data_IF_928060903807
#
_entry.id   IF_928060903807
#
_cell.length_a   1.000
_cell.length_b   1.000
_cell.length_c   1.000
_cell.angle_alpha   90.00
_cell.angle_beta   90.00
_cell.angle_gamma   90.00
#
_symmetry.space_group_name_H-M   'P 1'
#
loop_
_entity.id
_entity.type
_entity.pdbx_description
1 polymer ?
#
# COMPACT_ATOMS: atom_id res chain seq x y z
N UNK A 1 22.70 21.17 7.56
CA UNK A 1 21.55 22.23 7.68
C UNK A 1 20.92 21.97 8.99
N UNK A 2 21.00 23.30 9.61
CA UNK A 2 19.85 22.86 10.76
C UNK A 2 18.32 23.51 10.34
N UNK A 3 17.70 22.83 11.06
CA UNK A 3 15.90 23.12 10.50
C UNK A 3 15.35 23.36 12.37
N UNK A 4 14.76 24.75 12.29
CA UNK A 4 13.86 24.89 13.62
C UNK A 4 12.74 23.28 13.59
N UNK A 5 12.57 23.05 14.75
CA UNK A 5 11.17 22.14 14.75
C UNK A 5 10.16 23.14 14.98
N UNK A 6 8.75 22.52 14.65
CA UNK A 6 7.77 23.48 14.40
C UNK A 6 7.01 23.98 16.12
N UNK A 7 7.86 23.08 17.35
CA UNK A 7 7.38 23.20 18.14
C UNK A 7 8.05 24.73 18.76
N UNK A 8 7.38 25.39 19.20
CA UNK A 8 7.86 26.60 20.61
C UNK A 8 8.76 25.97 21.44
N UNK A 9 9.87 25.97 21.33
CA UNK A 9 10.79 25.39 22.93
C UNK A 9 11.09 24.11 22.61
N UNK A 10 11.54 23.16 21.74
CA UNK A 10 11.81 21.92 21.48
C UNK A 10 13.59 22.19 20.83
N UNK A 11 14.24 21.56 21.04
CA UNK A 11 15.54 21.10 20.77
C UNK A 11 15.93 21.25 19.22
N UNK A 12 16.88 21.86 19.15
CA UNK A 12 16.88 22.05 17.87
C UNK A 12 17.58 20.25 17.20
N UNK A 13 16.82 19.83 16.08
CA UNK A 13 17.69 18.63 15.48
C UNK A 13 18.23 18.86 14.70
N UNK A 14 19.24 18.19 14.67
CA UNK A 14 20.66 18.52 13.88
C UNK A 14 20.48 17.82 12.86
N UNK A 15 19.92 17.61 11.55
CA UNK A 15 19.94 17.55 10.28
C UNK A 15 21.52 17.16 9.45
N UNK A 16 21.97 15.89 9.08
CA UNK A 16 22.96 15.85 8.18
C UNK A 16 21.82 15.93 6.99
N UNK A 17 22.18 16.86 5.73
CA UNK A 17 21.64 16.50 4.70
C UNK A 17 23.01 16.29 4.00
N UNK A 18 23.12 15.05 3.06
CA UNK A 18 24.33 14.74 2.15
C UNK A 18 23.95 14.78 0.89
N UNK A 19 24.38 16.00 -0.02
CA UNK A 19 23.74 16.11 -1.34
C UNK A 19 24.55 14.75 -2.20
N UNK A 20 23.76 14.05 -2.74
CA UNK A 20 23.48 12.77 -3.31
C UNK A 20 23.84 13.30 -5.11
N UNK A 21 24.26 13.37 -5.45
CA UNK A 21 24.05 13.66 -6.91
C UNK A 21 24.08 11.84 -7.79
N UNK A 22 22.94 11.45 -7.68
CA UNK A 22 22.77 10.14 -8.04
C UNK A 22 22.57 10.16 -9.64
N UNK A 23 22.96 8.84 -9.90
CA UNK A 23 23.08 9.22 -11.92
C UNK A 23 21.83 8.92 -11.99
N UNK A 24 20.95 9.72 -12.66
CA UNK A 24 19.71 9.66 -13.36
C UNK A 24 19.66 8.58 -14.39
N UNK A 25 19.37 7.18 -14.37
CA UNK A 25 19.04 6.25 -15.32
C UNK A 25 17.38 6.18 -15.94
N UNK A 26 16.80 5.29 -16.87
CA UNK A 26 15.91 5.48 -17.37
C UNK A 26 15.59 4.01 -16.29
N UNK A 27 14.12 3.97 -15.89
CA UNK A 27 13.95 2.63 -15.50
C UNK A 27 14.45 1.65 -15.78
N UNK A 28 14.77 0.47 -15.39
CA UNK A 28 14.79 -0.74 -16.27
C UNK A 28 13.54 -1.14 -16.86
N UNK A 29 13.55 -1.99 -17.55
CA UNK A 29 12.45 -2.56 -18.82
C UNK A 29 11.98 -3.52 -17.97
N UNK A 30 12.50 -4.40 -17.37
CA UNK A 30 12.12 -5.22 -15.56
C UNK A 30 12.97 -4.73 -13.92
N UNK A 31 12.55 -3.88 -13.89
CA UNK A 31 12.93 -3.47 -12.46
C UNK A 31 12.68 -4.42 -11.52
N UNK A 32 13.70 -4.61 -10.66
CA UNK A 32 13.29 -5.00 -9.71
C UNK A 32 12.06 -4.46 -8.39
N UNK A 33 11.49 -4.56 -7.75
CA UNK A 33 10.06 -3.97 -7.20
C UNK A 33 10.70 -2.80 -6.26
N UNK A 34 11.81 -2.46 -5.35
CA UNK A 34 12.34 -1.62 -4.81
C UNK A 34 13.05 -0.19 -6.00
N UNK A 35 12.90 -0.75 -7.25
CA UNK A 35 13.46 0.30 -8.60
C UNK A 35 12.00 0.81 -8.93
N UNK A 36 11.06 0.12 -8.40
CA UNK A 36 9.86 0.89 -9.29
C UNK A 36 9.27 1.66 -8.85
N UNK A 37 9.19 3.07 -9.56
CA UNK A 37 8.76 4.26 -9.41
C UNK A 37 7.44 4.38 -9.31
N UNK A 38 5.78 4.47 -9.18
CA UNK A 38 4.92 4.57 -8.32
C UNK A 38 4.11 5.95 -8.16
N UNK A 39 2.86 5.92 -8.51
CA UNK A 39 2.29 7.12 -7.66
C UNK A 39 1.60 6.32 -6.66
N UNK A 40 1.51 6.98 -6.02
CA UNK A 40 1.14 7.03 -4.50
C UNK A 40 0.05 7.70 -4.01
N UNK A 41 -1.30 7.61 -3.42
CA UNK A 41 -2.20 8.59 -2.59
C UNK A 41 -1.78 8.75 -1.73
N UNK A 42 -1.75 9.71 -0.53
CA UNK A 42 -1.27 9.86 0.51
C UNK A 42 -2.95 10.18 1.31
N UNK A 43 -3.69 9.59 2.19
CA UNK A 43 -4.10 8.90 2.80
C UNK A 43 -5.43 9.13 1.62
N UNK A 44 -5.29 8.31 1.12
CA UNK A 44 -6.03 7.81 -0.16
C UNK A 44 -7.78 7.90 -0.20
N UNK A 45 -8.20 7.34 1.27
CA UNK A 45 -9.69 7.20 1.69
C UNK A 45 -10.06 8.16 1.87
N UNK A 46 -9.48 9.26 2.57
CA UNK A 46 -9.86 10.39 3.03
C UNK A 46 -10.04 11.24 1.42
N UNK A 47 -10.85 11.47 1.03
CA UNK A 47 -11.50 11.61 -0.58
C UNK A 47 -12.82 12.22 -0.54
N UNK A 48 -13.38 13.23 -1.53
CA UNK A 48 -15.04 13.36 -1.91
C UNK A 48 -15.95 12.15 -2.30
N UNK A 49 -15.31 11.39 -2.82
CA UNK A 49 -16.42 10.37 -3.92
C UNK A 49 -16.53 9.12 -2.66
N UNK A 50 -15.96 8.85 -2.18
CA UNK A 50 -15.95 7.67 -1.10
C UNK A 50 -16.45 8.35 -0.05
N UNK A 51 -16.05 9.49 0.74
CA UNK A 51 -16.83 9.92 1.79
C UNK A 51 -18.66 10.42 1.32
N UNK A 52 -19.13 10.12 0.27
CA UNK A 52 -20.17 10.94 -0.44
C UNK A 52 -20.35 12.10 -0.16
N UNK A 53 -19.24 12.97 -0.29
CA UNK A 53 -19.13 14.58 -0.38
C UNK A 53 -19.10 14.93 1.30
N UNK A 54 -18.84 14.04 2.00
CA UNK A 54 -18.83 14.63 3.47
C UNK A 54 -17.71 14.59 3.59
N UNK A 55 -16.46 14.79 2.98
CA UNK A 55 -15.27 15.08 3.22
C UNK A 55 -15.04 16.49 3.37
N UNK A 56 -14.71 16.80 4.65
CA UNK A 56 -14.04 18.31 4.88
C UNK A 56 -12.65 18.65 4.20
N UNK A 57 -12.48 19.26 3.67
CA UNK A 57 -10.43 19.65 2.70
C UNK A 57 -10.01 18.23 2.39
N UNK A 58 -10.77 17.52 1.31
CA UNK A 58 -10.54 15.95 1.23
C UNK A 58 -9.31 15.97 0.56
N UNK A 59 -7.73 15.07 1.32
CA UNK A 59 -6.65 14.96 0.59
C UNK A 59 -6.72 14.15 -0.81
N UNK A 60 -7.33 13.73 -1.18
CA UNK A 60 -7.87 13.35 -2.63
C UNK A 60 -9.65 13.59 -3.49
N UNK A 61 -9.35 13.80 -4.40
CA UNK A 61 -11.00 14.19 -5.25
C UNK A 61 -11.55 12.62 -5.46
N UNK A 62 -10.72 11.78 -5.81
CA UNK A 62 -11.25 10.49 -6.25
C UNK A 62 -11.62 9.59 -5.61
N UNK A 63 -12.31 8.48 -5.60
CA UNK A 63 -12.81 7.48 -4.63
C UNK A 63 -11.33 6.68 -5.07
N UNK A 64 -11.23 5.20 -4.36
CA UNK A 64 -10.28 4.64 -4.29
C UNK A 64 -9.70 3.98 -6.00
N UNK A 65 -11.21 3.03 -5.96
CA UNK A 65 -11.37 2.26 -7.62
C UNK A 65 -10.56 4.02 -8.38
N UNK A 66 -11.29 4.82 -8.71
CA UNK A 66 -11.03 5.86 -9.64
C UNK A 66 -9.60 5.73 -9.23
N UNK A 67 -8.62 6.20 -8.23
CA UNK A 67 -7.81 6.15 -8.02
C UNK A 67 -6.55 5.32 -8.52
N UNK A 68 -7.11 4.09 -8.71
CA UNK A 68 -6.47 2.87 -9.35
C UNK A 68 -6.54 3.06 -10.80
N UNK A 69 -7.95 3.27 -10.99
CA UNK A 69 -8.22 3.32 -12.81
C UNK A 69 -7.34 4.78 -13.25
N UNK A 70 -7.13 5.49 -12.53
CA UNK A 70 -6.45 6.70 -12.78
C UNK A 70 -4.31 6.41 -12.93
N UNK A 71 -3.72 5.42 -12.28
CA UNK A 71 -2.83 4.84 -12.70
C UNK A 71 -1.66 5.21 -10.92
N UNK A 72 -2.81 5.75 -10.12
CA UNK A 72 -2.15 5.23 -8.68
C UNK A 72 -2.09 3.85 -8.32
N UNK A 73 -1.22 3.64 -7.88
CA UNK A 73 -0.38 2.14 -7.37
C UNK A 73 -0.15 2.01 -6.14
N UNK A 74 0.16 3.30 -5.17
CA UNK A 74 0.10 3.05 -3.85
C UNK A 74 -1.05 3.82 -3.30
N UNK A 75 -1.31 3.25 -2.12
CA UNK A 75 -2.31 3.63 -1.55
C UNK A 75 -2.32 3.65 -0.01
N UNK A 76 -1.60 4.82 0.29
CA UNK A 76 -1.57 5.01 2.08
C UNK A 76 -3.31 5.28 2.71
N UNK A 77 -3.14 4.53 3.34
CA UNK A 77 -4.64 4.34 4.36
C UNK A 77 -4.52 4.36 6.08
N UNK A 78 -5.55 5.15 6.58
CA UNK A 78 -5.22 5.10 7.85
C UNK A 78 -6.70 4.86 8.76
N UNK A 79 -6.30 3.44 9.15
CA UNK A 79 -7.00 2.45 9.64
C UNK A 79 -7.37 2.72 11.26
N UNK A 80 -8.73 3.00 11.57
CA UNK A 80 -9.15 3.42 13.51
C UNK A 80 -10.47 2.47 13.60
N UNK A 81 -10.24 1.84 14.32
CA UNK A 81 -11.37 1.49 14.77
C UNK A 81 -12.47 2.62 15.04
N UNK A 82 -13.41 2.05 14.50
CA UNK A 82 -15.23 2.85 14.93
C UNK A 82 -16.25 2.04 14.66
N UNK A 83 -16.95 1.82 15.21
CA UNK A 83 -18.16 1.04 15.64
C UNK A 83 -17.99 -0.58 15.34
N UNK A 84 -16.61 -1.25 15.64
CA UNK A 84 -16.37 -2.75 16.21
C UNK A 84 -15.89 -3.18 14.79
N UNK A 85 -15.49 -2.05 13.99
CA UNK A 85 -14.73 -2.71 12.44
C UNK A 85 -13.33 -1.40 12.41
N UNK A 86 -12.93 -2.28 12.06
CA UNK A 86 -11.66 -0.98 11.38
C UNK A 86 -11.59 -0.29 9.90
N UNK A 87 -12.02 0.84 10.36
CA UNK A 87 -12.83 1.37 9.11
C UNK A 87 -11.27 2.70 8.82
N UNK A 88 -11.70 3.05 7.36
CA UNK A 88 -10.97 4.07 6.75
C UNK A 88 -11.22 5.45 6.91
N UNK A 89 -10.25 6.29 7.57
CA UNK A 89 -10.52 7.62 8.54
C UNK A 89 -9.85 8.46 8.09
N UNK A 90 -9.42 9.84 8.79
CA UNK A 90 -8.51 10.41 8.87
C UNK A 90 -8.58 11.50 10.02
N UNK A 91 -8.01 11.19 11.03
CA UNK A 91 -8.26 11.77 12.62
C UNK A 91 -9.88 11.50 13.09
N UNK A 92 -10.86 11.43 12.22
CA UNK A 92 -12.25 11.48 12.65
C UNK A 92 -12.76 10.40 11.37
N UNK A 93 -13.37 9.57 11.81
CA UNK A 93 -14.57 8.98 11.02
C UNK A 93 -15.50 9.34 11.00
N UNK A 94 -15.95 9.50 9.45
CA UNK A 94 -17.03 9.98 9.13
C UNK A 94 -18.11 9.11 8.98
N UNK A 95 -19.60 9.50 9.00
CA UNK A 95 -20.84 8.08 9.10
C UNK A 95 -20.18 7.50 7.90
N UNK A 96 -19.95 7.76 6.38
CA UNK A 96 -19.86 6.93 5.30
C UNK A 96 -18.54 6.56 4.89
N UNK A 97 -17.54 6.74 6.34
CA UNK A 97 -16.66 5.72 6.65
C UNK A 97 -16.59 4.14 5.98
N UNK A 98 -16.16 3.84 5.07
CA UNK A 98 -15.98 2.04 4.88
C UNK A 98 -14.90 1.12 5.88
N UNK A 99 -15.32 0.30 6.06
CA UNK A 99 -14.54 -1.10 6.30
C UNK A 99 -13.38 -0.78 5.42
N UNK A 100 -11.89 -1.46 5.72
CA UNK A 100 -10.96 -1.54 4.85
C UNK A 100 -11.19 -2.70 4.15
N UNK A 101 -12.31 -3.54 4.40
CA UNK A 101 -12.64 -5.14 3.64
C UNK A 101 -13.39 -4.53 2.50
N UNK A 102 -14.09 -3.29 2.49
CA UNK A 102 -14.69 -2.54 1.13
C UNK A 102 -13.58 -2.14 0.50
N UNK A 103 -12.76 -1.28 1.19
CA UNK A 103 -11.20 -0.96 0.38
C UNK A 103 -10.36 -2.40 -0.34
N UNK A 104 -10.59 -3.06 0.61
CA UNK A 104 -9.81 -4.45 -0.29
C UNK A 104 -10.39 -5.36 -1.33
N UNK A 105 -11.60 -5.37 -1.48
CA UNK A 105 -12.77 -5.45 -2.33
C UNK A 105 -12.51 -4.44 -3.68
N UNK A 106 -12.18 -3.05 -3.68
CA UNK A 106 -11.81 -2.24 -4.54
C UNK A 106 -10.45 -2.89 -4.92
N UNK A 107 -9.43 -2.70 -4.57
CA UNK A 107 -7.90 -3.64 -5.06
C UNK A 107 -8.45 -4.87 -5.55
N UNK A 108 -8.98 -5.64 -4.90
CA UNK A 108 -9.13 -7.24 -5.51
C UNK A 108 -10.02 -6.96 -6.94
N UNK A 109 -11.08 -6.27 -6.73
CA UNK A 109 -11.54 -6.18 -8.28
C UNK A 109 -10.81 -5.26 -9.34
N UNK A 110 -9.59 -4.63 -8.91
CA UNK A 110 -8.88 -4.02 -9.84
C UNK A 110 -7.56 -4.83 -9.89
N UNK A 111 -7.12 -5.66 -8.87
CA UNK A 111 -6.13 -6.51 -9.51
C UNK A 111 -6.52 -7.89 -10.46
N UNK A 112 -8.17 -8.24 -10.25
CA UNK A 112 -8.76 -9.14 -11.21
C UNK A 112 -9.30 -8.91 -12.35
N UNK A 113 -9.20 -7.86 -12.66
CA UNK A 113 -9.54 -7.49 -14.09
C UNK A 113 -8.28 -7.72 -15.28
N UNK A 114 -8.38 -8.26 -15.78
CA UNK A 114 -7.89 -8.97 -17.26
C UNK A 114 -6.57 -7.95 -17.89
N UNK A 115 -7.65 -6.41 -17.62
CA UNK A 115 -6.72 -5.28 -18.27
C UNK A 115 -5.74 -4.78 -17.58
N UNK A 116 -5.82 -5.13 -15.94
CA UNK A 116 -4.71 -4.58 -15.16
C UNK A 116 -3.34 -5.67 -14.58
N UNK A 117 -3.60 -7.28 -15.71
CA UNK A 117 -3.01 -8.34 -15.22
C UNK A 117 -1.53 -8.02 -14.72
N UNK A 118 -0.88 -7.26 -15.04
CA UNK A 118 0.38 -7.22 -14.89
C UNK A 118 0.75 -5.53 -13.98
N UNK A 119 -0.20 -5.58 -13.25
CA UNK A 119 -0.01 -4.41 -11.99
C UNK A 119 0.28 -5.42 -10.63
N UNK A 120 0.69 -4.45 -9.66
CA UNK A 120 0.90 -4.90 -8.43
C UNK A 120 1.08 -3.16 -7.32
N UNK A 121 -0.53 -3.38 -6.76
CA UNK A 121 -0.90 -2.74 -5.76
C UNK A 121 0.07 -2.86 -4.43
N UNK A 122 0.72 -1.26 -3.78
CA UNK A 122 0.99 -1.45 -2.36
C UNK A 122 0.37 -0.53 -1.74
N UNK A 123 -0.02 -1.19 -0.30
CA UNK A 123 -0.78 -0.51 0.90
C UNK A 123 0.13 -0.34 1.74
N UNK A 124 -0.37 1.09 2.06
CA UNK A 124 0.75 1.75 3.43
C UNK A 124 -0.23 2.06 4.19
N UNK A 125 -0.43 1.16 5.11
CA UNK A 125 -1.38 1.03 6.25
C UNK A 125 -0.79 1.79 7.43
N UNK A 126 -1.42 2.62 7.80
CA UNK A 126 -1.13 3.48 9.11
C UNK A 126 -2.04 3.25 9.94
N UNK A 127 -1.71 2.15 10.85
CA UNK A 127 -2.50 1.21 11.47
C UNK A 127 -2.90 1.76 13.68
N UNK A 128 -4.01 2.46 13.35
CA UNK A 128 -4.16 3.15 14.82
C UNK A 128 -5.23 1.90 15.63
N UNK A 129 -4.79 0.77 15.27
CA UNK A 129 -5.51 -0.52 15.79
C UNK A 129 -4.60 -1.75 16.02
N UNK A 130 -5.16 -2.73 16.64
CA UNK A 130 -4.19 -3.89 16.82
C UNK A 130 -4.38 -5.10 16.17
N UNK A 131 -3.41 -5.45 15.66
CA UNK A 131 -3.14 -6.89 14.82
C UNK A 131 -3.98 -7.81 14.76
N UNK A 132 -4.45 -8.21 15.96
CA UNK A 132 -5.80 -9.06 15.78
C UNK A 132 -7.76 -8.21 15.43
N UNK A 133 -7.60 -7.10 15.47
CA UNK A 133 -8.62 -6.13 14.94
C UNK A 133 -8.09 -6.10 13.51
N UNK A 134 -7.09 -6.35 12.86
CA UNK A 134 -6.92 -6.11 11.48
C UNK A 134 -7.10 -7.38 11.01
N UNK A 135 -6.71 -8.85 11.50
CA UNK A 135 -6.99 -10.18 11.29
C UNK A 135 -8.05 -10.29 11.27
N UNK A 136 -8.97 -9.82 12.12
CA UNK A 136 -10.58 -9.47 12.19
C UNK A 136 -11.16 -9.05 10.84
N UNK A 137 -10.76 -7.78 10.17
CA UNK A 137 -11.41 -7.48 9.87
C UNK A 137 -11.17 -7.46 8.18
N UNK A 138 -10.00 -8.22 7.76
CA UNK A 138 -9.62 -8.52 6.48
C UNK A 138 -8.83 -9.63 6.39
N UNK A 139 -8.61 -10.69 7.60
CA UNK A 139 -8.20 -12.11 7.15
C UNK A 139 -8.75 -12.81 6.41
N UNK A 140 -10.42 -12.94 6.31
CA UNK A 140 -10.88 -13.73 5.37
C UNK A 140 -10.79 -13.32 4.00
N UNK A 141 -10.36 -12.35 3.61
CA UNK A 141 -9.77 -11.18 2.60
C UNK A 141 -8.79 -12.24 1.89
N UNK A 142 -7.62 -11.94 2.10
CA UNK A 142 -6.44 -12.36 2.22
C UNK A 142 -5.67 -14.16 2.34
N UNK A 143 -6.85 -15.00 3.38
CA UNK A 143 -6.46 -15.85 3.70
C UNK A 143 -7.46 -16.66 2.73
N UNK A 144 -7.37 -18.46 3.09
CA UNK A 144 -7.14 -19.20 1.76
C UNK A 144 -8.56 -19.57 1.44
N UNK A 145 -8.82 -18.89 0.13
CA UNK A 145 -10.49 -18.85 -0.71
C UNK A 145 -10.80 -17.32 -0.36
N UNK A 146 -9.96 -16.72 -0.06
CA UNK A 146 -10.16 -15.02 0.36
C UNK A 146 -10.45 -14.65 -1.26
N UNK A 147 -10.83 -13.03 -0.97
CA UNK A 147 -10.46 -12.90 -2.65
C UNK A 147 -9.15 -12.04 -3.18
N UNK A 148 -8.40 -12.09 -2.27
CA UNK A 148 -6.92 -11.85 -2.09
C UNK A 148 -5.88 -13.00 -1.76
N UNK A 149 -6.46 -14.08 -2.19
CA UNK A 149 -5.86 -15.36 -1.71
C UNK A 149 -5.02 -15.80 -2.80
N UNK A 150 -3.40 -15.58 -2.47
CA UNK A 150 -2.46 -15.99 -2.77
C UNK A 150 -2.08 -14.98 -3.33
N UNK A 151 -3.02 -13.41 -3.43
CA UNK A 151 -1.86 -12.67 -3.91
C UNK A 151 -0.89 -11.24 -2.96
N UNK A 152 -1.10 -11.55 -1.66
CA UNK A 152 -0.35 -11.05 -0.73
C UNK A 152 0.99 -11.61 -1.13
N UNK A 153 2.64 -10.79 -1.05
CA UNK A 153 3.88 -10.54 -1.50
C UNK A 153 4.07 -11.28 0.31
N UNK A 154 4.44 -12.23 0.46
CA UNK A 154 5.04 -12.01 1.62
C UNK A 154 6.56 -12.18 1.44
N UNK A 155 7.38 -11.02 1.91
CA UNK A 155 9.10 -10.76 1.46
C UNK A 155 9.76 -12.12 2.68
N UNK A 156 9.10 -13.09 2.99
CA UNK A 156 9.96 -14.74 4.01
C UNK A 156 9.30 -15.30 3.24
N UNK A 157 8.19 -15.63 2.45
CA UNK A 157 7.45 -16.47 1.72
C UNK A 157 8.41 -17.80 0.84
N UNK A 158 7.56 -18.80 0.80
CA UNK A 158 8.53 -20.16 0.48
C UNK A 158 9.21 -20.12 -0.97
N UNK A 159 9.84 -20.93 -1.13
CA UNK A 159 10.31 -21.08 -2.28
C UNK A 159 9.50 -21.38 -3.47
N UNK A 160 9.58 -20.45 -4.31
CA UNK A 160 8.27 -21.16 -5.84
C UNK A 160 9.38 -21.75 -6.66
N UNK A 161 8.72 -22.52 -7.83
CA UNK A 161 9.13 -23.18 -8.72
C UNK A 161 9.52 -22.57 -10.12
N UNK A 162 10.62 -22.28 -10.28
CA UNK A 162 10.63 -21.85 -11.49
C UNK A 162 11.64 -20.05 -10.96
N UNK A 163 11.81 -19.74 -9.97
CA UNK A 163 12.98 -18.82 -9.68
C UNK A 163 14.14 -19.32 -9.77
N UNK A 164 15.32 -18.87 -10.59
CA UNK A 164 16.52 -19.08 -10.92
C UNK A 164 17.22 -19.45 -9.55
N UNK A 165 17.87 -20.08 -8.73
CA UNK A 165 18.72 -20.31 -7.68
C UNK A 165 17.62 -20.25 -6.91
N UNK A 166 16.52 -21.53 -6.24
CA UNK A 166 16.29 -21.83 -5.11
C UNK A 166 16.41 -21.50 -4.17
N UNK A 167 15.71 -19.53 -3.95
CA UNK A 167 15.83 -18.91 -3.00
C UNK A 167 14.39 -18.47 -2.37
N UNK A 168 13.66 -18.82 -1.59
CA UNK A 168 12.75 -18.09 -1.20
C UNK A 168 12.40 -16.52 -1.45
N UNK A 169 11.31 -16.05 -1.36
CA UNK A 169 11.48 -14.87 -1.72
C UNK A 169 12.13 -13.61 -0.83
N UNK A 170 12.96 -14.01 0.45
CA UNK A 170 14.03 -13.79 1.06
C UNK A 170 14.55 -12.39 0.69
N UNK A 171 13.90 -11.21 1.06
CA UNK A 171 13.90 -9.69 0.57
C UNK A 171 15.21 -9.77 1.30
N UNK A 172 15.87 -10.22 2.09
CA UNK A 172 16.68 -9.96 3.39
C UNK A 172 17.84 -10.49 3.08
N UNK A 173 17.72 -11.80 1.93
CA UNK A 173 19.04 -11.96 1.81
C UNK A 173 19.63 -12.22 0.26
N UNK A 174 18.07 -11.37 -0.23
CA UNK A 174 18.61 -11.54 -1.80
C UNK A 174 18.16 -10.65 -2.68
N UNK A 175 17.78 -9.50 -2.19
CA UNK A 175 16.94 -8.09 -2.23
C UNK A 175 15.47 -8.56 -2.92
N UNK A 176 15.12 -7.56 -3.43
CA UNK A 176 13.61 -7.55 -3.81
C UNK A 176 14.07 -8.44 -5.56
N UNK A 177 12.54 -8.86 -5.71
CA UNK A 177 12.50 -9.51 -6.47
C UNK A 177 11.76 -8.67 -7.74
N UNK A 178 11.79 -9.30 -9.21
CA UNK A 178 11.32 -8.21 -10.36
C UNK A 178 10.35 -8.38 -10.60
N UNK A 179 9.94 -7.51 -10.86
CA UNK A 179 8.17 -6.87 -10.74
C UNK A 179 7.34 -8.05 -11.79
N UNK A 180 8.21 -8.59 -12.77
CA UNK A 180 7.70 -10.00 -13.88
C UNK A 180 7.43 -11.06 -12.89
N UNK A 181 8.59 -11.42 -11.79
CA UNK A 181 8.71 -12.66 -11.28
C UNK A 181 7.18 -12.06 -10.67
N UNK A 182 7.05 -11.24 -9.34
CA UNK A 182 5.98 -11.07 -8.65
C UNK A 182 4.55 -11.37 -9.41
N UNK A 183 4.74 -10.56 -10.93
CA UNK A 183 3.11 -10.69 -11.38
C UNK A 183 2.75 -12.42 -11.90
N UNK A 184 4.03 -12.88 -12.45
CA UNK A 184 4.63 -14.35 -12.97
C UNK A 184 3.71 -15.49 -12.05
N UNK A 185 4.02 -14.91 -10.68
CA UNK A 185 3.72 -16.11 -9.53
C UNK A 185 2.23 -15.34 -8.64
N UNK A 186 1.65 -13.86 -9.20
CA UNK A 186 0.35 -13.42 -8.78
C UNK A 186 0.53 -12.77 -7.44
N UNK A 187 1.85 -12.54 -6.65
CA UNK A 187 2.31 -11.73 -5.77
C UNK A 187 2.07 -10.31 -6.20
N UNK A 188 0.78 -9.73 -6.24
CA UNK A 188 0.81 -8.80 -6.76
C UNK A 188 -0.33 -7.88 -5.59
N UNK A 189 0.05 -8.35 -4.33
CA UNK A 189 -0.17 -7.50 -3.37
C UNK A 189 0.78 -7.13 -2.38
N UNK A 190 1.42 -5.95 -2.07
CA UNK A 190 2.55 -5.44 -1.01
C UNK A 190 1.74 -4.84 0.24
N UNK A 191 1.86 -5.80 1.44
CA UNK A 191 1.09 -4.60 1.91
C UNK A 191 2.15 -3.83 3.62
N UNK A 192 2.10 -2.93 3.86
CA UNK A 192 3.23 -2.53 4.81
C UNK A 192 2.17 -1.79 5.61
N UNK A 193 2.06 -2.35 7.06
CA UNK A 193 1.60 -1.93 8.41
C UNK A 193 2.63 -1.98 8.90
#
# INVERSE_FOLDING_TARGET
MTFGTSETGGDKQLWYVTRVSPTKQAMPADPTFDQRTYLTSHNAYYNQDDADGAAAFPNQSHSIREQLARGVRGLMLDGYDSNGRVRMCHKVCLPTSRPLSNVFTDIADFLKDPANGNEIVTVFLEDYVTPEQLDAEVGDDLGPGGQLDGMVFDPKGPKLPGLGSGLAWDVEATGWPKVSDMVKHGKRLVLFS
#
